data_IF_261906961651
#
_entry.id   IF_261906961651
#
_cell.length_a   1.000
_cell.length_b   1.000
_cell.length_c   1.000
_cell.angle_alpha   90.00
_cell.angle_beta   90.00
_cell.angle_gamma   90.00
#
_symmetry.space_group_name_H-M   'P 1'
#
loop_
_entity.id
_entity.type
_entity.pdbx_description
1 polymer ?
#
# COMPACT_ATOMS: atom_id res chain seq x y z
N UNK A 1 -86.32 -28.49 37.28
CA UNK A 1 -85.25 -27.22 36.97
C UNK A 1 -83.74 -27.35 36.59
N UNK A 2 -83.84 -27.59 35.55
CA UNK A 2 -82.15 -27.51 35.29
C UNK A 2 -80.79 -28.97 35.13
N UNK A 3 -80.90 -29.82 34.56
CA UNK A 3 -80.33 -30.19 33.69
C UNK A 3 -78.67 -30.19 33.91
N UNK A 4 -78.38 -31.31 33.61
CA UNK A 4 -77.19 -32.45 33.48
C UNK A 4 -76.14 -31.90 32.35
N UNK A 5 -74.98 -31.52 32.52
CA UNK A 5 -74.05 -31.69 31.15
C UNK A 5 -72.69 -32.74 31.64
N UNK A 6 -72.55 -34.14 31.31
CA UNK A 6 -71.50 -34.56 31.14
C UNK A 6 -70.27 -34.61 30.07
N UNK A 7 -68.51 -34.28 30.24
CA UNK A 7 -67.78 -33.70 28.98
C UNK A 7 -66.94 -35.29 29.12
N UNK A 8 -66.64 -35.47 28.01
CA UNK A 8 -66.05 -36.58 27.85
C UNK A 8 -64.24 -35.98 27.29
N UNK A 9 -63.30 -36.70 27.56
CA UNK A 9 -62.36 -36.27 27.35
C UNK A 9 -61.49 -36.95 25.44
N UNK A 10 -60.59 -36.49 25.05
CA UNK A 10 -60.79 -37.15 23.46
C UNK A 10 -58.70 -37.69 23.62
N UNK A 11 -58.89 -38.77 22.43
CA UNK A 11 -57.42 -39.61 22.85
C UNK A 11 -56.46 -39.19 22.29
N UNK A 12 -55.57 -39.04 22.45
CA UNK A 12 -54.15 -38.53 21.67
C UNK A 12 -54.09 -39.10 20.84
N UNK A 13 -53.39 -38.84 19.76
CA UNK A 13 -52.64 -38.99 18.09
C UNK A 13 -51.25 -39.34 18.27
N UNK A 14 -51.33 -40.46 18.03
CA UNK A 14 -49.40 -40.62 17.82
C UNK A 14 -48.92 -40.02 16.57
N UNK A 15 -48.09 -39.14 16.45
CA UNK A 15 -47.66 -38.90 15.09
C UNK A 15 -46.20 -39.12 15.14
N UNK A 16 -46.14 -40.09 14.12
CA UNK A 16 -44.44 -40.76 13.83
C UNK A 16 -43.62 -39.80 13.23
N UNK A 17 -42.70 -39.25 14.08
CA UNK A 17 -41.92 -38.29 13.01
C UNK A 17 -40.72 -38.84 12.41
N UNK A 18 -40.78 -39.08 10.88
CA UNK A 18 -39.26 -39.97 9.63
C UNK A 18 -38.63 -38.67 10.61
N UNK A 19 -37.20 -38.48 10.97
CA UNK A 19 -35.72 -38.16 10.82
C UNK A 19 -35.51 -38.00 9.49
N UNK A 20 -35.31 -37.43 8.61
CA UNK A 20 -34.55 -37.44 7.39
C UNK A 20 -33.04 -37.57 8.26
N UNK A 21 -31.86 -37.88 7.42
CA UNK A 21 -30.47 -37.69 7.62
C UNK A 21 -29.93 -36.50 7.10
N UNK A 22 -29.98 -35.76 7.99
CA UNK A 22 -29.30 -34.29 7.39
C UNK A 22 -27.72 -35.04 7.14
N UNK A 23 -27.70 -34.64 5.51
CA UNK A 23 -26.67 -34.96 5.31
C UNK A 23 -25.19 -33.96 5.47
N UNK A 24 -23.97 -34.71 6.04
CA UNK A 24 -22.84 -33.21 6.22
C UNK A 24 -22.53 -32.01 5.43
N UNK A 25 -22.54 -31.26 6.17
CA UNK A 25 -22.68 -30.01 4.56
C UNK A 25 -21.23 -30.37 4.55
N UNK A 26 -21.20 -30.76 3.33
CA UNK A 26 -19.58 -30.64 2.58
C UNK A 26 -18.93 -29.22 2.58
N UNK A 27 -18.32 -29.36 3.32
CA UNK A 27 -17.00 -28.50 3.71
C UNK A 27 -16.55 -27.54 2.30
N UNK A 28 -16.61 -26.47 2.04
CA UNK A 28 -16.90 -25.66 0.73
C UNK A 28 -14.97 -25.75 0.70
N UNK A 29 -14.75 -25.96 0.16
CA UNK A 29 -12.61 -25.67 0.29
C UNK A 29 -12.44 -24.37 -0.12
N UNK A 30 -11.38 -23.66 0.75
CA UNK A 30 -11.57 -22.37 0.53
C UNK A 30 -10.49 -21.87 -0.81
N UNK A 31 -10.34 -21.04 -1.85
CA UNK A 31 -9.46 -20.83 -2.65
C UNK A 31 -8.45 -19.93 -2.01
N UNK A 32 -7.26 -20.17 -2.60
CA UNK A 32 -5.85 -19.34 -1.42
C UNK A 32 -5.77 -18.37 -3.09
N UNK A 33 -5.08 -17.40 -2.75
CA UNK A 33 -4.41 -16.31 -3.60
C UNK A 33 -3.03 -16.54 -3.28
N UNK A 34 -1.79 -16.26 -4.53
CA UNK A 34 -0.73 -16.08 -4.25
C UNK A 34 0.13 -14.91 -5.18
N UNK A 35 0.56 -14.48 -4.72
CA UNK A 35 1.26 -12.74 -5.48
C UNK A 35 2.75 -12.61 -5.42
N UNK A 36 2.90 -12.60 -6.82
CA UNK A 36 4.60 -12.85 -7.00
C UNK A 36 4.52 -11.64 -7.68
N UNK A 37 5.73 -10.88 -7.21
CA UNK A 37 6.68 -10.02 -7.55
C UNK A 37 8.00 -10.59 -9.05
N UNK A 38 7.52 -9.50 -10.43
CA UNK A 38 8.56 -9.72 -11.55
C UNK A 38 9.20 -8.18 -11.73
N UNK A 39 10.37 -8.03 -11.21
CA UNK A 39 11.12 -6.85 -12.13
C UNK A 39 11.00 -6.82 -13.54
N UNK A 40 11.37 -5.69 -13.97
CA UNK A 40 11.56 -5.60 -15.86
C UNK A 40 12.83 -5.57 -15.84
N UNK A 41 13.10 -5.58 -17.14
CA UNK A 41 14.06 -5.62 -17.74
C UNK A 41 15.47 -4.11 -17.11
N UNK A 42 14.62 -3.40 -16.83
CA UNK A 42 15.14 -1.79 -16.38
C UNK A 42 15.74 -2.25 -14.93
N UNK A 43 14.90 -2.70 -14.36
CA UNK A 43 14.79 -2.92 -12.95
C UNK A 43 15.85 -3.71 -12.35
N UNK A 44 16.12 -5.26 -13.47
CA UNK A 44 17.05 -5.83 -13.18
C UNK A 44 18.65 -5.18 -13.42
N UNK A 45 18.11 -4.63 -14.71
CA UNK A 45 19.95 -3.74 -15.12
C UNK A 45 20.06 -3.11 -13.88
N UNK A 46 19.47 -2.25 -13.07
CA UNK A 46 19.88 -1.65 -12.08
C UNK A 46 20.16 -2.43 -10.38
N UNK A 47 19.58 -3.41 -10.51
CA UNK A 47 19.86 -4.54 -9.55
C UNK A 47 21.34 -5.51 -9.85
N UNK A 48 21.24 -5.37 -10.51
CA UNK A 48 22.70 -6.44 -11.20
C UNK A 48 23.46 -5.26 -11.19
N UNK A 49 23.48 -3.98 -11.10
CA UNK A 49 25.11 -3.14 -11.65
C UNK A 49 25.10 -2.12 -10.29
N UNK A 50 23.66 -1.45 -9.73
CA UNK A 50 24.01 -0.36 -8.71
C UNK A 50 25.21 -0.02 -7.41
N UNK A 51 25.76 -1.36 -7.51
CA UNK A 51 27.16 -0.64 -6.39
C UNK A 51 28.03 -0.05 -7.11
N UNK A 52 27.93 -0.76 -8.56
CA UNK A 52 29.10 -0.22 -9.67
C UNK A 52 28.54 1.72 -9.66
N UNK A 53 27.20 1.42 -10.34
CA UNK A 53 26.29 2.71 -11.04
C UNK A 53 26.45 3.79 -9.95
N UNK A 54 26.19 3.48 -8.71
CA UNK A 54 26.09 4.68 -7.83
C UNK A 54 27.02 5.44 -7.93
N UNK A 55 28.68 5.16 -8.07
CA UNK A 55 29.74 6.17 -8.47
C UNK A 55 29.98 6.80 -9.42
N UNK A 56 28.89 6.40 -10.59
CA UNK A 56 29.32 7.11 -11.91
C UNK A 56 27.76 7.39 -12.34
N UNK A 57 26.67 7.42 -11.71
CA UNK A 57 25.17 7.85 -11.18
C UNK A 57 24.71 8.58 -12.60
N UNK A 58 25.41 9.60 -11.98
CA UNK A 58 25.02 10.36 -14.06
C UNK A 58 25.73 10.00 -14.84
N UNK A 59 26.98 9.37 -15.10
CA UNK A 59 27.36 8.67 -16.84
C UNK A 59 26.00 7.77 -17.02
N UNK A 60 25.84 6.87 -15.99
CA UNK A 60 24.69 5.78 -16.25
C UNK A 60 23.43 6.41 -16.67
N UNK A 61 22.71 6.79 -16.05
CA UNK A 61 21.29 7.42 -16.32
C UNK A 61 21.02 8.12 -17.76
N UNK A 62 22.43 9.21 -18.18
CA UNK A 62 22.53 9.59 -19.59
C UNK A 62 22.81 8.46 -20.53
N UNK A 63 22.70 7.32 -20.53
CA UNK A 63 23.10 6.59 -21.97
C UNK A 63 22.02 6.53 -22.62
N UNK A 64 21.92 6.13 -23.89
CA UNK A 64 21.07 6.23 -24.71
C UNK A 64 19.63 5.37 -23.96
N UNK A 65 20.54 3.99 -24.05
CA UNK A 65 19.32 2.86 -23.60
C UNK A 65 18.81 3.52 -21.96
N UNK A 66 19.29 3.91 -20.70
CA UNK A 66 18.63 4.48 -19.81
C UNK A 66 17.65 5.74 -20.25
N UNK A 67 17.93 6.61 -21.08
CA UNK A 67 17.25 7.97 -21.70
C UNK A 67 16.10 7.40 -21.93
N UNK A 68 16.31 6.04 -23.26
CA UNK A 68 14.51 5.62 -23.85
C UNK A 68 13.91 4.84 -22.81
N UNK A 69 14.47 4.14 -21.99
CA UNK A 69 13.63 3.37 -20.74
C UNK A 69 13.06 4.60 -19.86
N UNK A 70 13.68 5.35 -19.45
CA UNK A 70 13.04 6.48 -18.71
C UNK A 70 11.83 7.61 -19.41
N UNK A 71 12.20 7.57 -20.80
CA UNK A 71 11.12 8.25 -21.46
C UNK A 71 9.41 7.03 -21.91
N UNK A 72 10.13 6.13 -21.81
CA UNK A 72 8.99 5.36 -21.63
C UNK A 72 7.77 5.02 -20.78
N UNK A 73 8.78 5.05 -19.44
CA UNK A 73 8.29 5.43 -18.18
C UNK A 73 7.68 6.08 -18.05
N UNK A 74 8.15 7.96 -17.75
CA UNK A 74 7.09 8.94 -17.48
C UNK A 74 6.12 9.30 -18.52
N UNK A 75 6.44 8.55 -19.53
CA UNK A 75 5.37 9.00 -20.53
C UNK A 75 4.15 8.31 -20.51
N UNK A 76 4.32 6.86 -20.16
CA UNK A 76 3.21 5.67 -19.68
C UNK A 76 2.33 6.67 -18.03
N UNK A 77 3.30 7.00 -17.31
CA UNK A 77 2.72 7.28 -16.22
C UNK A 77 1.93 8.38 -16.67
N UNK A 78 2.24 9.86 -17.28
CA UNK A 78 2.01 10.81 -17.45
C UNK A 78 0.43 10.81 -18.23
N UNK A 79 0.05 9.85 -19.25
CA UNK A 79 -0.65 9.08 -19.74
C UNK A 79 -1.81 8.42 -19.43
N UNK A 80 -1.57 7.62 -18.11
CA UNK A 80 -2.44 7.33 -17.45
C UNK A 80 -2.90 7.88 -16.28
N UNK A 81 -1.93 9.16 -15.62
CA UNK A 81 -2.75 10.27 -14.84
C UNK A 81 -3.23 11.11 -15.44
N UNK A 82 -3.41 11.13 -17.45
CA UNK A 82 -4.17 12.49 -17.95
C UNK A 82 -5.16 11.94 -18.64
N UNK A 83 -5.72 10.42 -17.69
CA UNK A 83 -7.11 9.66 -17.56
C UNK A 83 -7.20 8.77 -19.33
N UNK A 84 -5.88 8.78 -19.86
CA UNK A 84 -6.06 7.94 -21.09
C UNK A 84 -5.94 6.48 -21.00
N UNK A 85 -7.76 5.86 -21.71
CA UNK A 85 -7.52 4.60 -21.36
C UNK A 85 -6.87 3.65 -21.99
N UNK A 86 -6.63 2.11 -21.56
CA UNK A 86 -6.34 1.34 -22.52
C UNK A 86 -4.69 1.55 -22.16
N UNK A 87 -3.92 2.00 -21.13
CA UNK A 87 -2.59 1.98 -21.07
C UNK A 87 -2.04 0.79 -21.14
N UNK A 88 -1.16 0.69 -22.22
CA UNK A 88 -0.20 -0.22 -22.07
C UNK A 88 1.24 -0.16 -21.75
N UNK A 89 1.55 -0.97 -20.57
CA UNK A 89 2.61 -0.79 -19.93
C UNK A 89 3.58 -2.02 -20.17
N UNK A 90 4.70 -1.55 -20.69
CA UNK A 90 6.13 -1.96 -21.47
C UNK A 90 6.83 -2.98 -20.23
N UNK A 91 6.75 -4.60 -20.38
CA UNK A 91 7.43 -5.65 -19.42
C UNK A 91 8.49 -5.07 -19.37
N UNK A 92 9.32 -4.61 -20.21
CA UNK A 92 10.97 -4.42 -20.03
C UNK A 92 10.80 -3.06 -19.40
N UNK A 93 10.40 -1.97 -19.19
CA UNK A 93 9.98 -1.11 -18.48
C UNK A 93 9.56 -0.88 -16.80
N UNK A 94 8.36 -1.61 -16.92
CA UNK A 94 7.21 -1.66 -15.78
C UNK A 94 7.66 -2.52 -15.25
N UNK A 95 7.82 -3.19 -14.30
CA UNK A 95 7.63 -4.09 -13.12
C UNK A 95 6.17 -4.60 -12.80
N UNK A 96 5.68 -5.36 -12.25
CA UNK A 96 4.43 -5.83 -12.21
C UNK A 96 4.39 -7.18 -10.62
N UNK A 97 3.16 -6.79 -9.98
CA UNK A 97 2.67 -8.00 -9.32
C UNK A 97 1.76 -9.37 -10.69
N UNK A 98 2.02 -10.58 -9.64
CA UNK A 98 1.06 -11.24 -11.03
C UNK A 98 0.29 -11.62 -9.07
N UNK A 99 -0.87 -11.37 -9.37
CA UNK A 99 -1.37 -12.87 -8.31
C UNK A 99 -2.44 -13.88 -8.73
N UNK A 100 -2.43 -15.05 -8.65
CA UNK A 100 -3.01 -15.86 -8.84
C UNK A 100 -3.99 -16.27 -8.19
N UNK A 101 -5.15 -17.14 -8.30
CA UNK A 101 -5.93 -17.41 -7.50
C UNK A 101 -6.11 -18.86 -7.85
N UNK A 102 -5.91 -19.88 -7.05
CA UNK A 102 -5.74 -21.02 -7.05
C UNK A 102 -7.64 -22.26 -6.07
N UNK A 103 -8.24 -22.60 -6.84
CA UNK A 103 -9.12 -23.12 -6.13
C UNK A 103 -9.43 -24.58 -6.14
N UNK A 104 -9.62 -25.62 -4.51
CA UNK A 104 -9.20 -26.86 -5.34
C UNK A 104 -10.77 -27.24 -5.78
N UNK A 105 -10.44 -28.51 -6.22
CA UNK A 105 -11.66 -28.78 -7.49
C UNK A 105 -11.67 -28.31 -9.17
N UNK A 106 -11.38 -26.82 -9.22
CA UNK A 106 -11.36 -26.39 -10.47
C UNK A 106 -9.49 -26.63 -11.20
N UNK A 107 -8.82 -27.91 -11.30
CA UNK A 107 -7.84 -28.11 -12.02
C UNK A 107 -7.71 -27.60 -13.59
N UNK A 108 -8.66 -27.83 -14.13
CA UNK A 108 -8.65 -27.88 -15.79
C UNK A 108 -9.24 -25.91 -16.13
N UNK A 109 -9.65 -24.97 -15.25
CA UNK A 109 -10.30 -23.91 -15.69
C UNK A 109 -8.83 -23.28 -15.64
N UNK A 110 -8.38 -22.19 -16.86
CA UNK A 110 -7.15 -21.08 -16.62
C UNK A 110 -7.23 -20.38 -15.68
N UNK A 111 -6.31 -20.52 -14.85
CA UNK A 111 -5.40 -19.66 -13.44
C UNK A 111 -5.96 -18.15 -14.05
N UNK A 112 -7.03 -17.60 -13.74
CA UNK A 112 -7.30 -15.96 -13.80
C UNK A 112 -6.17 -15.52 -12.83
N UNK A 113 -5.54 -14.41 -13.53
CA UNK A 113 -4.18 -13.57 -13.21
C UNK A 113 -4.50 -11.98 -13.22
N UNK A 114 -4.44 -11.79 -11.86
CA UNK A 114 -4.67 -10.39 -11.89
C UNK A 114 -3.19 -9.91 -11.93
N UNK A 115 -2.88 -8.82 -12.84
CA UNK A 115 -1.45 -8.36 -13.04
C UNK A 115 -2.02 -6.28 -12.50
N UNK A 116 -0.92 -6.33 -11.76
CA UNK A 116 -1.39 -4.93 -11.30
C UNK A 116 0.62 -4.40 -11.52
N UNK A 117 0.29 -3.37 -12.45
CA UNK A 117 1.68 -2.59 -12.56
C UNK A 117 2.05 -2.14 -10.92
N UNK A 118 3.58 -1.75 -11.43
CA UNK A 118 4.42 -0.79 -10.30
C UNK A 118 5.80 0.21 -11.25
N UNK A 119 6.02 0.82 -11.04
CA UNK A 119 7.32 1.94 -11.26
C UNK A 119 8.45 0.87 -11.45
N UNK A 120 9.56 0.71 -12.06
CA UNK A 120 10.62 0.24 -11.73
C UNK A 120 11.35 1.01 -10.69
N UNK A 121 11.88 -0.10 -9.78
CA UNK A 121 12.81 0.36 -9.35
C UNK A 121 14.12 0.60 -9.74
N UNK A 122 14.41 1.83 -9.95
CA UNK A 122 15.47 2.57 -11.21
C UNK A 122 16.12 3.92 -10.38
N UNK A 123 17.49 4.16 -11.15
CA UNK A 123 17.75 5.50 -10.45
C UNK A 123 18.13 5.97 -9.08
N UNK A 124 17.63 7.33 -8.89
CA UNK A 124 18.66 7.15 -7.69
C UNK A 124 17.99 7.78 -6.48
N UNK A 125 16.29 6.45 -6.12
CA UNK A 125 15.40 6.89 -5.33
C UNK A 125 14.80 7.96 -5.43
N UNK A 126 14.49 8.95 -6.32
CA UNK A 126 13.85 10.42 -7.25
C UNK A 126 13.05 9.87 -8.30
N UNK A 127 12.86 10.82 -8.13
CA UNK A 127 12.09 11.19 -10.23
C UNK A 127 13.32 11.01 -11.30
N UNK A 128 13.25 10.19 -12.10
CA UNK A 128 14.52 10.07 -12.90
C UNK A 128 15.61 11.01 -13.54
N UNK A 129 14.55 12.11 -13.63
CA UNK A 129 15.30 13.59 -13.96
C UNK A 129 15.24 14.45 -13.09
N UNK A 130 15.41 14.19 -11.54
CA UNK A 130 15.70 15.17 -10.75
C UNK A 130 16.97 15.47 -10.55
N UNK A 131 17.95 14.44 -10.51
CA UNK A 131 19.18 14.73 -10.52
C UNK A 131 20.36 14.88 -11.42
N UNK A 132 21.15 15.31 -11.94
CA UNK A 132 22.22 15.35 -12.61
C UNK A 132 21.72 15.97 -13.43
N UNK A 133 21.61 17.42 -12.90
CA UNK A 133 20.50 19.07 -14.02
C UNK A 133 19.98 18.25 -14.93
N UNK A 134 19.35 16.99 -14.50
CA UNK A 134 17.93 16.77 -15.82
C UNK A 134 16.63 17.49 -15.93
N UNK A 135 16.42 18.60 -15.13
CA UNK A 135 15.72 19.55 -15.66
C UNK A 135 14.36 19.31 -14.72
N UNK A 136 14.20 17.84 -13.67
CA UNK A 136 12.99 18.19 -13.38
C UNK A 136 13.09 18.43 -11.27
N UNK A 137 11.70 18.86 -10.64
CA UNK A 137 12.22 18.90 -9.25
C UNK A 137 12.60 17.67 -8.57
N UNK A 138 13.12 17.92 -7.38
CA UNK A 138 13.35 17.30 -6.37
C UNK A 138 12.29 15.93 -5.96
N UNK A 139 11.38 17.12 -5.55
CA UNK A 139 10.07 16.73 -4.73
C UNK A 139 8.71 16.67 -6.46
N UNK A 140 9.20 16.35 -7.25
CA UNK A 140 8.20 15.35 -8.71
C UNK A 140 8.14 14.58 -8.10
N UNK A 141 6.82 13.85 -8.33
CA UNK A 141 6.44 12.34 -7.70
C UNK A 141 5.30 12.22 -9.07
N UNK A 142 5.76 12.71 -10.49
CA UNK A 142 5.05 12.15 -11.13
C UNK A 142 5.98 11.17 -11.99
N UNK A 143 6.45 10.01 -11.43
CA UNK A 143 7.46 9.23 -11.90
C UNK A 143 6.78 7.88 -11.05
N UNK A 144 5.86 8.37 -10.02
CA UNK A 144 5.39 7.30 -9.22
C UNK A 144 4.28 6.35 -9.38
N UNK A 145 3.89 5.20 -9.74
CA UNK A 145 2.78 4.48 -9.85
C UNK A 145 2.33 3.97 -9.15
N UNK A 146 1.08 4.78 -8.43
CA UNK A 146 0.35 4.39 -7.24
C UNK A 146 -0.87 3.40 -7.48
N UNK A 147 -1.53 2.71 -6.44
CA UNK A 147 -2.36 1.94 -6.56
C UNK A 147 -3.70 2.69 -7.64
N UNK A 148 -4.36 2.06 -8.23
CA UNK A 148 -5.89 2.46 -8.70
C UNK A 148 -6.87 1.48 -7.76
N UNK A 149 -7.98 2.19 -7.85
CA UNK A 149 -9.54 1.25 -7.34
C UNK A 149 -10.00 0.12 -8.00
N UNK A 150 -9.58 -0.06 -9.06
CA UNK A 150 -9.92 -1.10 -10.40
C UNK A 150 -8.90 -2.05 -10.10
N UNK A 151 -7.90 -2.22 -9.34
CA UNK A 151 -7.19 -2.88 -8.93
C UNK A 151 -6.81 -3.29 -8.13
N UNK A 152 -7.19 -2.66 -6.64
CA UNK A 152 -7.43 -3.07 -5.66
C UNK A 152 -8.97 -3.69 -5.16
N UNK A 153 -9.81 -3.57 -6.05
CA UNK A 153 -11.36 -4.92 -6.40
C UNK A 153 -10.71 -5.56 -6.51
N UNK A 154 -9.91 -5.39 -7.64
CA UNK A 154 -10.18 -6.94 -8.36
C UNK A 154 -9.00 -7.97 -7.19
N UNK A 155 -8.18 -7.43 -6.48
CA UNK A 155 -7.45 -8.16 -5.94
C UNK A 155 -8.72 -8.37 -4.60
N UNK A 156 -9.45 -7.84 -3.91
CA UNK A 156 -10.20 -8.01 -3.00
C UNK A 156 -11.43 -9.17 -3.46
N UNK A 157 -11.76 -8.91 -4.65
CA UNK A 157 -12.45 -10.08 -5.13
C UNK A 157 -11.98 -11.16 -5.33
N UNK A 158 -10.90 -11.33 -5.53
CA UNK A 158 -9.61 -12.80 -5.71
C UNK A 158 -9.07 -12.94 -4.45
N UNK A 159 -9.10 -12.26 -2.87
CA UNK A 159 -9.02 -12.70 -1.49
C UNK A 159 -10.23 -13.45 -0.78
N UNK A 160 -11.48 -12.88 -1.60
CA UNK A 160 -12.83 -12.95 -0.87
C UNK A 160 -13.57 -14.54 -1.05
N UNK A 161 -13.40 -15.38 -0.21
CA UNK A 161 -14.36 -16.27 -0.03
C UNK A 161 -15.95 -16.18 -0.97
N UNK A 162 -16.35 -16.97 -1.74
CA UNK A 162 -17.57 -16.72 -2.94
C UNK A 162 -18.58 -16.11 -1.99
N UNK A 163 -18.78 -16.82 -0.79
CA UNK A 163 -19.89 -15.99 -0.09
C UNK A 163 -19.58 -15.42 1.41
N UNK A 164 -18.51 -15.19 1.56
CA UNK A 164 -18.57 -13.90 2.79
C UNK A 164 -18.10 -12.32 2.18
N UNK A 165 -18.71 -11.47 3.51
CA UNK A 165 -18.19 -10.28 2.96
C UNK A 165 -16.62 -10.05 3.52
N UNK A 166 -16.52 -9.23 2.58
CA UNK A 166 -14.53 -9.28 2.34
C UNK A 166 -14.10 -8.78 3.81
N UNK A 167 -15.15 -7.72 4.46
CA UNK A 167 -15.11 -7.18 5.90
C UNK A 167 -16.06 -7.04 6.33
N UNK A 168 -15.73 -7.83 7.43
CA UNK A 168 -16.69 -8.86 8.24
C UNK A 168 -17.92 -8.09 8.93
N UNK A 169 -17.13 -7.02 9.90
CA UNK A 169 -17.50 -5.81 10.88
C UNK A 169 -18.08 -4.62 10.70
N UNK A 170 -18.02 -4.12 9.37
CA UNK A 170 -17.78 -2.94 8.75
C UNK A 170 -17.73 -2.98 7.24
N UNK A 171 -17.87 -1.73 6.67
CA UNK A 171 -17.61 -1.54 5.35
C UNK A 171 -16.25 -1.49 4.77
N UNK A 172 -15.36 -1.80 4.25
CA UNK A 172 -13.98 -1.93 3.83
C UNK A 172 -13.82 -0.46 4.14
N UNK A 173 -12.61 -0.22 4.24
CA UNK A 173 -12.34 1.06 4.43
C UNK A 173 -10.70 1.26 3.47
N UNK A 174 -10.24 2.71 3.35
CA UNK A 174 -9.07 3.03 2.88
C UNK A 174 -8.81 3.58 3.74
N UNK A 175 -7.56 3.55 4.41
CA UNK A 175 -6.39 3.47 5.79
C UNK A 175 -5.34 4.60 5.15
N UNK A 176 -5.03 5.63 5.25
CA UNK A 176 -3.64 6.18 5.03
C UNK A 176 -2.81 6.62 6.66
N UNK A 177 -1.91 6.37 6.86
CA UNK A 177 -0.87 6.44 7.71
C UNK A 177 -0.02 7.17 7.24
N UNK A 178 0.49 8.15 8.07
CA UNK A 178 1.98 9.02 7.53
C UNK A 178 2.36 9.32 9.11
N UNK A 179 3.54 8.22 8.72
CA UNK A 179 4.73 8.73 9.77
C UNK A 179 5.64 9.77 9.53
N UNK A 180 5.34 11.17 10.12
CA UNK A 180 6.35 12.41 9.61
C UNK A 180 5.52 12.77 8.45
N UNK A 181 3.73 13.38 9.14
CA UNK A 181 3.06 13.97 8.25
C UNK A 181 3.29 15.57 8.08
N UNK A 182 3.88 16.18 8.33
CA UNK A 182 3.98 17.37 8.19
C UNK A 182 2.37 17.88 8.42
N UNK A 183 2.21 19.31 7.61
CA UNK A 183 0.65 19.89 7.78
C UNK A 183 0.57 19.67 6.59
N UNK A 184 -1.08 19.65 6.52
CA UNK A 184 -2.54 19.95 5.22
C UNK A 184 -1.43 20.92 4.51
N UNK A 185 -1.06 21.13 3.35
CA UNK A 185 -0.68 22.19 2.37
C UNK A 185 -2.33 22.82 1.46
N UNK A 186 -3.09 23.68 1.41
CA UNK A 186 -4.16 23.43 0.84
C UNK A 186 -3.29 23.70 -1.44
N UNK A 187 -1.99 23.95 -1.63
CA UNK A 187 -1.24 24.44 -2.77
C UNK A 187 -1.63 23.82 -3.44
N UNK A 188 -2.40 23.10 -4.70
CA UNK A 188 -1.90 22.31 -5.31
C UNK A 188 -1.21 21.26 -5.49
N UNK A 189 0.21 21.78 -5.55
CA UNK A 189 1.68 21.42 -5.48
C UNK A 189 2.10 20.92 -4.17
N UNK A 190 1.53 20.95 -3.23
CA UNK A 190 2.15 20.77 -1.74
C UNK A 190 2.42 19.01 -1.87
N UNK A 191 3.57 18.79 -1.41
CA UNK A 191 4.24 17.75 -1.27
C UNK A 191 3.49 16.89 0.07
N UNK A 192 3.21 15.93 0.02
CA UNK A 192 2.71 15.72 1.42
C UNK A 192 1.35 14.93 1.73
N UNK A 193 0.82 15.11 3.04
CA UNK A 193 -1.06 14.45 2.83
C UNK A 193 -1.88 15.12 1.84
N UNK A 194 -1.57 16.16 1.67
CA UNK A 194 -3.14 16.66 0.62
C UNK A 194 -2.52 16.19 -0.71
N UNK A 195 -1.23 16.10 -1.22
CA UNK A 195 -0.80 15.03 -2.36
C UNK A 195 -1.04 13.34 -2.45
N UNK A 196 -1.17 12.94 -1.49
CA UNK A 196 -1.77 11.44 -1.15
C UNK A 196 -3.14 11.45 -1.07
N UNK A 197 -3.78 12.29 -0.77
CA UNK A 197 -5.24 12.49 -0.43
C UNK A 197 -5.90 12.82 -1.86
N UNK A 198 -5.35 13.87 -2.58
CA UNK A 198 -5.58 13.79 -3.93
C UNK A 198 -5.32 13.05 -4.55
N UNK A 199 -4.20 12.67 -5.27
CA UNK A 199 -3.36 11.47 -6.15
C UNK A 199 -4.43 9.88 -5.55
N UNK A 200 -4.47 9.46 -4.58
CA UNK A 200 -5.56 8.76 -4.24
C UNK A 200 -6.99 8.86 -5.07
N UNK A 201 -7.78 10.04 -4.43
CA UNK A 201 -9.06 10.17 -5.07
C UNK A 201 -9.09 10.35 -6.81
N UNK A 202 -7.87 11.15 -7.19
CA UNK A 202 -8.04 11.02 -8.90
C UNK A 202 -8.25 9.89 -9.42
N UNK A 203 -7.64 8.56 -8.81
CA UNK A 203 -7.49 6.71 -9.02
C UNK A 203 -8.48 5.82 -8.27
N UNK A 204 -9.79 6.72 -8.01
CA UNK A 204 -10.76 6.37 -7.64
C UNK A 204 -11.16 5.69 -6.01
N UNK A 205 -9.83 5.97 -4.98
CA UNK A 205 -9.86 5.70 -3.77
C UNK A 205 -9.89 6.28 -2.90
N UNK A 206 -10.65 7.10 -2.18
CA UNK A 206 -11.10 7.68 -1.42
C UNK A 206 -10.74 7.26 -0.17
N UNK A 207 -9.79 7.83 0.79
CA UNK A 207 -9.39 7.87 2.34
C UNK A 207 -10.84 7.86 3.34
N UNK A 208 -11.22 6.96 3.89
CA UNK A 208 -12.04 6.99 5.09
C UNK A 208 -11.17 7.67 6.13
N UNK A 209 -9.84 7.18 6.66
CA UNK A 209 -8.83 7.65 7.83
C UNK A 209 -7.71 7.88 7.21
N UNK A 210 -6.96 8.86 8.08
CA UNK A 210 -6.15 9.66 7.80
C UNK A 210 -5.18 9.44 9.08
N UNK A 211 -4.42 8.72 9.48
CA UNK A 211 -3.48 8.71 10.79
C UNK A 211 -2.13 9.26 10.52
N UNK A 212 -1.84 10.07 11.04
CA UNK A 212 -0.52 11.18 11.23
C UNK A 212 -0.09 11.54 12.43
N UNK A 213 1.07 11.06 12.19
CA UNK A 213 2.48 11.89 13.04
C UNK A 213 3.30 12.86 12.67
N UNK A 214 3.27 14.02 14.14
CA UNK A 214 4.38 14.98 12.91
C UNK A 214 5.07 15.11 14.85
N UNK A 215 6.76 14.74 15.03
CA UNK A 215 7.07 15.06 15.95
C UNK A 215 7.68 16.92 15.95
N UNK A 216 7.38 17.53 15.47
CA UNK A 216 7.41 18.69 15.53
C UNK A 216 6.19 19.69 16.10
N UNK A 217 6.87 20.27 17.28
CA UNK A 217 5.31 20.77 17.96
C UNK A 217 4.57 22.03 17.09
N UNK A 218 3.20 21.48 17.09
CA UNK A 218 2.91 22.83 16.62
C UNK A 218 1.73 23.44 17.36
N UNK A 219 2.15 24.93 17.06
CA UNK A 219 1.31 25.59 18.21
C UNK A 219 1.36 27.10 17.08
N UNK A 220 -0.36 27.43 17.32
CA UNK A 220 -1.32 26.60 18.38
C UNK A 220 -1.48 25.54 17.60
N UNK A 221 -2.47 24.78 18.51
CA UNK A 221 -3.05 23.48 17.85
C UNK A 221 -3.62 23.43 16.69
N UNK A 222 -4.50 24.38 16.49
CA UNK A 222 -5.41 24.86 15.44
C UNK A 222 -4.68 24.53 14.57
N UNK A 223 -4.04 25.50 14.29
CA UNK A 223 -2.51 25.50 12.92
C UNK A 223 -2.89 24.22 12.26
N UNK A 224 -2.62 23.06 12.84
CA UNK A 224 -3.27 21.58 12.06
C UNK A 224 -4.29 21.87 11.15
N UNK A 225 -5.24 22.39 11.64
CA UNK A 225 -6.36 22.28 10.79
C UNK A 225 -7.01 24.06 9.81
N UNK A 226 -6.00 24.54 9.73
CA UNK A 226 -6.13 25.58 9.46
C UNK A 226 -6.42 26.13 7.52
N UNK A 227 -5.65 25.06 7.48
CA UNK A 227 -5.75 24.49 5.60
C UNK A 227 -6.16 23.29 5.26
N UNK A 228 -7.24 22.48 6.38
CA UNK A 228 -7.63 21.34 6.14
C UNK A 228 -9.18 21.32 5.47
N UNK A 229 -9.14 20.75 4.49
CA UNK A 229 -10.76 20.90 3.79
C UNK A 229 -12.00 20.46 5.09
N UNK A 230 -13.40 21.23 4.96
CA UNK A 230 -13.69 20.74 6.34
C UNK A 230 -14.78 19.49 6.11
N UNK A 231 -14.52 18.89 5.07
CA UNK A 231 -14.87 17.32 4.93
C UNK A 231 -14.14 16.30 5.20
N UNK A 232 -12.86 16.87 5.33
CA UNK A 232 -11.71 16.03 6.26
C UNK A 232 -11.67 15.67 7.43
N UNK A 233 -12.87 16.67 8.34
CA UNK A 233 -12.24 16.99 10.36
C UNK A 233 -12.95 15.37 10.12
N UNK A 234 -13.60 14.51 9.80
CA UNK A 234 -14.07 13.53 10.50
C UNK A 234 -13.40 11.93 10.24
N UNK A 235 -12.35 12.56 9.34
CA UNK A 235 -11.36 11.34 8.82
C UNK A 235 -9.95 11.55 9.31
N UNK A 236 -9.62 12.79 10.10
CA UNK A 236 -8.21 13.22 10.02
C UNK A 236 -7.58 13.08 11.59
N UNK A 237 -6.99 12.63 11.67
CA UNK A 237 -6.42 12.42 12.75
C UNK A 237 -5.00 12.26 13.21
N UNK A 238 -4.59 13.12 13.45
CA UNK A 238 -3.33 14.41 13.45
C UNK A 238 -3.05 13.95 15.05
N UNK A 239 -1.32 12.98 15.38
CA UNK A 239 -0.94 13.10 16.71
C UNK A 239 0.56 13.57 16.38
N UNK A 240 0.32 14.03 16.95
CA UNK A 240 1.24 15.58 17.34
C UNK A 240 2.45 15.70 18.45
N UNK A 241 3.00 14.26 18.31
CA UNK A 241 3.72 13.34 19.27
C UNK A 241 4.81 12.75 18.39
N UNK A 242 5.75 12.27 18.15
CA UNK A 242 6.79 11.61 17.54
C UNK A 242 6.03 9.76 17.34
N UNK A 243 6.38 9.15 16.56
CA UNK A 243 5.79 7.90 16.10
C UNK A 243 6.74 7.25 16.77
N UNK A 244 5.62 5.93 18.17
CA UNK A 244 7.02 5.64 18.67
C UNK A 244 7.77 3.97 18.07
N UNK A 245 8.95 4.06 19.29
CA UNK A 245 9.92 2.77 18.52
C UNK A 245 9.50 1.07 19.00
N UNK A 246 9.38 1.56 20.22
CA UNK A 246 8.97 0.37 21.25
C UNK A 246 7.57 -0.23 20.57
N UNK A 247 7.86 -1.40 20.33
CA UNK A 247 6.63 -2.20 19.91
C UNK A 247 5.86 -2.54 20.98
N UNK A 248 6.21 -2.89 22.11
CA UNK A 248 5.54 -3.29 23.51
C UNK A 248 4.08 -1.44 23.87
N UNK A 249 4.80 -0.73 23.14
CA UNK A 249 3.59 0.85 23.71
C UNK A 249 2.09 0.02 22.49
N UNK A 250 1.05 0.29 23.51
CA UNK A 250 -0.07 0.17 22.49
C UNK A 250 0.17 1.57 21.56
N UNK A 251 0.31 2.36 21.46
CA UNK A 251 0.61 3.57 20.48
C UNK A 251 1.37 3.23 19.67
N UNK A 252 2.26 2.14 19.46
CA UNK A 252 3.17 2.22 18.21
C UNK A 252 2.02 1.99 16.78
N UNK A 253 2.62 2.57 16.17
CA UNK A 253 2.13 2.55 14.82
C UNK A 253 1.93 1.11 13.44
N UNK A 254 2.09 0.25 14.03
CA UNK A 254 2.05 -1.33 13.27
C UNK A 254 1.03 -1.80 14.33
N UNK A 255 1.11 -1.58 15.69
CA UNK A 255 0.07 -1.97 16.85
C UNK A 255 -0.99 -1.91 16.34
N UNK A 256 -1.09 -0.52 16.14
CA UNK A 256 -2.67 0.55 15.77
C UNK A 256 -3.26 0.24 14.50
N UNK A 257 -2.25 -0.54 13.33
CA UNK A 257 -2.70 -1.03 12.23
C UNK A 257 -3.87 -2.11 12.40
N UNK A 258 -3.16 -2.98 13.14
CA UNK A 258 -3.65 -4.25 13.23
C UNK A 258 -4.65 -4.27 13.93
N UNK A 259 -5.10 -3.24 14.71
CA UNK A 259 -6.73 -2.87 15.76
C UNK A 259 -7.44 -2.13 14.96
N UNK A 260 -7.37 -1.59 13.86
CA UNK A 260 -7.96 -0.39 13.50
C UNK A 260 -8.33 -1.67 11.68
N UNK A 261 -7.27 -1.55 11.19
CA UNK A 261 -7.37 -2.52 9.50
C UNK A 261 -7.58 -4.27 9.56
N UNK A 262 -8.38 -4.28 8.50
CA UNK A 262 -8.77 -5.82 7.84
C UNK A 262 -7.94 -6.00 6.81
N UNK A 263 -8.08 -7.56 6.50
CA UNK A 263 -7.61 -7.85 5.16
C UNK A 263 -7.63 -7.40 3.68
N UNK A 264 -9.23 -6.99 4.08
CA UNK A 264 -9.88 -6.47 2.80
C UNK A 264 -10.06 -5.06 2.73
N UNK A 265 -9.53 -3.96 3.77
CA UNK A 265 -9.05 -2.61 3.50
C UNK A 265 -8.22 -2.26 2.42
N UNK A 266 -7.94 -1.17 2.14
CA UNK A 266 -6.93 -1.03 1.62
C UNK A 266 -5.88 0.24 2.71
N UNK A 267 -4.54 -0.18 2.35
CA UNK A 267 -3.68 0.64 3.90
C UNK A 267 -2.59 1.25 3.09
N UNK A 268 -2.46 2.64 2.84
CA UNK A 268 -1.41 3.02 2.05
C UNK A 268 -0.65 3.26 3.65
N UNK A 269 0.68 2.85 3.47
CA UNK A 269 1.70 3.48 4.69
C UNK A 269 2.83 3.88 4.39
N UNK A 270 2.76 4.99 4.57
CA UNK A 270 4.15 6.28 4.73
C UNK A 270 4.64 6.12 6.03
N UNK A 271 6.13 5.79 5.44
CA UNK A 271 7.29 5.89 7.04
C UNK A 271 8.46 7.27 6.27
N UNK A 272 8.46 8.40 6.90
CA UNK A 272 9.58 9.37 6.26
C UNK A 272 9.66 10.30 7.65
N UNK A 273 10.60 10.01 8.79
CA UNK A 273 10.53 10.59 9.88
C UNK A 273 11.63 11.43 10.41
N UNK A 274 12.28 10.90 9.22
CA UNK A 274 13.95 12.27 9.50
C UNK A 274 14.93 11.38 10.19
N UNK A 275 14.43 10.18 10.83
CA UNK A 275 15.21 9.43 12.07
C UNK A 275 15.68 7.98 11.47
N UNK A 276 16.27 7.50 10.21
CA UNK A 276 16.79 6.77 10.44
C UNK A 276 17.19 5.14 11.14
N UNK A 277 17.16 5.51 12.59
CA UNK A 277 17.09 4.48 13.53
C UNK A 277 15.59 4.03 14.15
N UNK A 278 14.70 4.96 13.94
CA UNK A 278 13.09 4.73 14.36
C UNK A 278 12.72 4.43 13.54
N UNK A 279 12.80 4.76 11.92
CA UNK A 279 12.23 4.26 10.84
C UNK A 279 12.79 2.71 10.55
N UNK A 280 13.99 2.46 10.88
CA UNK A 280 14.77 0.80 10.61
C UNK A 280 13.89 0.29 11.77
N UNK A 281 13.93 0.52 12.81
CA UNK A 281 12.68 -0.53 14.14
C UNK A 281 11.28 -0.17 13.65
N UNK A 282 10.26 1.05 13.04
CA UNK A 282 9.32 0.57 12.75
C UNK A 282 9.02 -0.23 11.62
N UNK A 283 10.11 -0.34 10.25
CA UNK A 283 10.19 -1.34 9.20
C UNK A 283 10.30 -2.58 9.71
N UNK A 284 11.64 -2.50 10.68
CA UNK A 284 11.70 -4.15 11.40
C UNK A 284 10.43 -4.33 11.79
N UNK A 285 9.85 -3.62 12.85
CA UNK A 285 8.49 -4.27 13.63
C UNK A 285 7.54 -4.78 12.47
N UNK A 286 7.18 -4.11 11.10
CA UNK A 286 5.96 -3.71 10.53
C UNK A 286 6.47 -5.30 9.37
N UNK A 287 7.50 -5.78 9.42
CA UNK A 287 7.93 -6.39 8.05
C UNK A 287 8.23 -8.04 9.12
N UNK A 288 8.02 -7.94 10.33
CA UNK A 288 8.81 -9.10 11.23
C UNK A 288 7.50 -9.67 11.66
N UNK A 289 6.06 -8.56 11.54
CA UNK A 289 4.65 -8.96 11.99
C UNK A 289 4.34 -9.12 11.04
N UNK A 290 4.05 -11.27 10.53
CA UNK A 290 3.15 -11.19 9.18
C UNK A 290 2.04 -10.70 9.37
N UNK A 291 1.34 -10.28 10.66
CA UNK A 291 -0.30 -10.09 10.47
C UNK A 291 -0.50 -8.82 10.00
N UNK A 292 0.40 -8.00 10.53
CA UNK A 292 0.42 -6.44 10.53
C UNK A 292 0.95 -6.32 8.70
N UNK A 293 2.10 -7.15 8.87
CA UNK A 293 2.41 -6.81 7.06
C UNK A 293 1.54 -7.28 6.45
N UNK A 294 0.61 -8.17 6.37
CA UNK A 294 -0.55 -8.55 4.95
C UNK A 294 -1.71 -7.67 5.28
N UNK A 295 -1.26 -6.82 5.94
CA UNK A 295 -2.37 -5.27 6.13
C UNK A 295 -2.03 -4.56 5.21
N UNK A 296 -0.94 -4.15 4.80
CA UNK A 296 -0.70 -3.15 4.24
C UNK A 296 -0.14 -3.47 2.24
N UNK A 297 -0.81 -2.62 2.12
CA UNK A 297 -0.93 -2.35 0.32
C UNK A 297 -0.07 -2.01 -0.81
N UNK A 298 0.38 -0.80 -0.13
CA UNK A 298 1.33 0.35 -0.52
C UNK A 298 2.21 0.86 0.27
N UNK A 299 3.03 1.20 0.13
CA UNK A 299 4.53 1.66 0.99
C UNK A 299 5.05 2.57 0.53
N UNK A 300 5.45 3.40 1.39
CA UNK A 300 5.98 5.03 1.13
C UNK A 300 6.98 4.84 2.25
N UNK A 301 8.42 5.23 1.79
CA UNK A 301 9.69 4.50 2.51
C UNK A 301 10.37 6.20 1.96
N UNK A 302 10.72 6.69 2.67
CA UNK A 302 12.30 7.59 2.65
C UNK A 302 13.59 7.04 3.14
N UNK A 303 14.13 6.51 2.18
CA UNK A 303 15.49 5.42 2.97
C UNK A 303 16.68 6.45 2.95
N UNK A 304 16.69 7.34 3.32
CA UNK A 304 18.22 7.82 3.79
C UNK A 304 19.58 7.26 3.51
N UNK A 305 20.19 6.72 2.62
CA UNK A 305 21.66 5.96 2.51
C UNK A 305 22.28 7.35 2.30
N UNK A 306 23.67 6.83 2.33
CA UNK A 306 25.04 7.43 1.40
C UNK A 306 25.25 7.14 0.07
N UNK A 307 24.22 8.11 -0.51
CA UNK A 307 24.26 8.14 -2.00
C UNK A 307 24.35 9.75 -2.36
N UNK A 308 25.24 10.40 -2.58
CA UNK A 308 26.49 11.47 -2.69
C UNK A 308 25.30 12.77 -3.40
N UNK A 309 24.75 12.23 -4.66
CA UNK A 309 23.20 12.88 -5.46
C UNK A 309 22.93 13.73 -4.40
N UNK A 310 21.94 12.80 -3.52
CA UNK A 310 21.18 12.92 -2.61
C UNK A 310 21.65 13.64 -1.05
N UNK A 311 23.12 13.59 -0.44
CA UNK A 311 23.74 14.16 0.23
C UNK A 311 23.34 15.62 -0.27
N UNK A 312 23.93 15.61 -1.65
CA UNK A 312 24.42 17.29 -1.97
C UNK A 312 22.92 17.99 -2.12
N UNK A 313 21.63 17.29 -1.83
CA UNK A 313 20.42 17.82 -2.28
C UNK A 313 19.73 17.55 -0.86
N UNK A 314 19.70 16.91 -0.17
CA UNK A 314 18.67 17.39 1.52
C UNK A 314 19.09 15.94 2.05
N UNK A 315 19.63 14.81 1.68
CA UNK A 315 20.07 13.96 3.16
C UNK A 315 21.47 14.43 3.93
N UNK A 316 22.16 15.41 3.56
CA UNK A 316 22.96 15.21 4.58
C UNK A 316 22.97 15.68 6.18
N UNK A 317 23.06 14.67 6.71
CA UNK A 317 22.98 15.12 8.64
C UNK A 317 21.48 13.94 8.84
N UNK A 318 21.38 13.27 7.85
CA UNK A 318 19.80 12.44 7.99
C UNK A 318 19.67 11.29 7.26
N UNK A 319 20.71 10.78 6.84
CA UNK A 319 21.83 9.35 5.97
C UNK A 319 22.44 8.46 6.95
N UNK A 320 21.83 7.18 6.76
CA UNK A 320 22.74 6.16 7.13
C UNK A 320 24.01 6.15 6.77
N UNK A 321 25.35 6.26 7.23
CA UNK A 321 26.54 6.67 7.20
C UNK A 321 27.01 5.08 6.37
N UNK A 322 25.98 3.59 6.75
CA UNK A 322 26.54 2.66 6.64
C UNK A 322 25.97 1.79 5.18
N UNK A 323 24.91 2.59 5.04
CA UNK A 323 24.03 2.36 4.12
C UNK A 323 24.08 2.79 2.70
N UNK A 324 24.29 2.08 1.67
CA UNK A 324 24.21 2.75 -0.04
C UNK A 324 23.23 2.47 -1.02
N UNK A 325 23.32 2.94 -2.24
CA UNK A 325 22.48 3.21 -3.13
C UNK A 325 21.89 1.59 -2.84
N UNK A 326 22.85 0.75 -2.99
CA UNK A 326 22.46 -0.91 -3.85
C UNK A 326 21.80 -1.40 -2.00
N UNK A 327 22.26 -1.12 -1.18
CA UNK A 327 21.03 -1.58 0.09
C UNK A 327 19.30 -0.97 -0.05
N UNK A 328 19.30 0.47 -0.57
CA UNK A 328 18.06 0.20 -0.67
C UNK A 328 17.17 -0.38 -1.60
N UNK A 329 18.18 -0.14 -3.24
CA UNK A 329 17.62 -1.20 -3.84
C UNK A 329 17.30 -2.79 -3.48
N UNK A 330 18.40 -3.55 -2.92
CA UNK A 330 18.05 -4.45 -2.02
C UNK A 330 16.85 -4.98 -0.95
N UNK A 331 16.50 -3.52 -0.17
CA UNK A 331 15.26 -3.32 0.89
C UNK A 331 14.36 -3.32 -0.05
N UNK A 332 14.11 -2.51 -1.18
CA UNK A 332 12.94 -2.65 -1.84
C UNK A 332 12.69 -3.60 -2.61
N UNK A 333 13.15 -4.62 -3.06
CA UNK A 333 13.01 -5.64 -4.11
C UNK A 333 12.28 -6.30 -3.15
N UNK A 334 12.60 -6.93 -1.49
CA UNK A 334 12.58 -7.66 -1.25
C UNK A 334 11.15 -6.87 -0.23
N UNK A 335 11.03 -5.96 -0.18
CA UNK A 335 9.46 -5.28 0.35
C UNK A 335 8.58 -5.52 -0.60
N UNK A 336 8.55 -5.71 -2.33
CA UNK A 336 8.19 -6.05 -3.77
C UNK A 336 7.77 -7.27 -3.26
N UNK A 337 9.34 -8.07 -3.24
CA UNK A 337 9.00 -9.89 -3.52
C UNK A 337 7.92 -10.19 -2.40
N UNK A 338 7.64 -9.26 -0.76
CA UNK A 338 6.81 -9.80 -0.24
C UNK A 338 5.52 -9.20 -0.22
N UNK A 339 4.97 -8.70 -1.27
CA UNK A 339 3.44 -8.42 -2.16
C UNK A 339 3.46 -6.85 -1.83
N UNK A 340 4.11 -6.23 -1.21
CA UNK A 340 3.99 -4.38 -0.63
C UNK A 340 4.27 -4.09 -2.06
N UNK A 341 3.25 -3.07 -2.65
CA UNK A 341 3.63 -2.00 -3.62
C UNK A 341 4.68 -0.75 -2.90
N UNK A 342 5.98 -1.11 -2.90
CA UNK A 342 7.03 -0.26 -2.45
C UNK A 342 7.57 0.87 -3.37
N UNK A 343 7.22 2.23 -2.83
CA UNK A 343 7.89 3.27 -2.94
C UNK A 343 8.83 3.57 -2.99
N UNK A 344 10.19 4.32 -3.49
CA UNK A 344 10.93 5.55 -2.77
C UNK A 344 10.23 6.66 -2.80
N UNK A 345 9.84 7.28 -1.46
CA UNK A 345 9.72 8.77 -1.00
C UNK A 345 10.82 10.07 -1.40
N UNK A 346 9.72 10.90 -1.88
CA UNK A 346 10.52 12.54 -2.24
C UNK A 346 10.25 13.25 -0.79
#
# INVERSE_FOLDING_TARGET
MLHSTTATAPAGSAITARRAAAGKPQQQLECTTQTTYISSDLELAWLGNVTAWQDRFCDVVRTPQQQQWTKIWLETIAAEASGKQNITYDPAVFSRFVTTRTCPGQQQAPQESIITWIEPLAHGLRHPNSLCNMGADLFDRGYLLIANQKDVLALRAAATPSNSEACSSRSCQAIYMDLGATRWEAAPNSVGQAWFYRSYAQRGITMDRLLLWEAVPVSPPSAIFAQLPKELFHKYQYFNIPAGTDYSDASHPVRMLKSIAQPADFVAFKLDIDNYAAENSILSNLSGDTAAAALVDEFFLEYHVDFKPMIERGWKGTEDPNKKLADAFKLFQQLRQKGWRAHSWV
#
